data_IF_681326849184
#
_entry.id   IF_681326849184
#
_cell.length_a   1.000
_cell.length_b   1.000
_cell.length_c   1.000
_cell.angle_alpha   90.00
_cell.angle_beta   90.00
_cell.angle_gamma   90.00
#
_symmetry.space_group_name_H-M   'P 1'
#
loop_
_entity.id
_entity.type
_entity.pdbx_description
1 polymer ?
#
# COMPACT_ATOMS: atom_id res chain seq x y z
N UNK A 1 7.05 -18.32 -16.87
CA UNK A 1 6.08 -17.42 -16.70
C UNK A 1 5.60 -16.82 -15.36
N UNK A 2 6.65 -17.38 -14.38
CA UNK A 2 6.21 -16.88 -12.74
C UNK A 2 7.08 -15.89 -12.42
N UNK A 3 8.24 -15.41 -13.32
CA UNK A 3 8.52 -13.80 -13.33
C UNK A 3 8.25 -12.90 -13.66
N UNK A 4 7.53 -13.53 -14.73
CA UNK A 4 6.06 -11.47 -15.46
C UNK A 4 4.97 -11.71 -14.57
N UNK A 5 4.64 -12.23 -14.14
CA UNK A 5 3.44 -12.24 -13.43
C UNK A 5 3.93 -11.68 -12.09
N UNK A 6 5.17 -12.15 -11.49
CA UNK A 6 5.64 -11.60 -10.11
C UNK A 6 5.96 -10.09 -10.63
N UNK A 7 6.58 -9.60 -11.99
CA UNK A 7 6.97 -7.84 -12.04
C UNK A 7 5.76 -7.32 -12.09
N UNK A 8 4.16 -8.07 -12.81
CA UNK A 8 3.34 -7.31 -13.19
C UNK A 8 2.59 -6.90 -11.82
N UNK A 9 2.45 -7.99 -10.96
CA UNK A 9 2.09 -7.82 -9.37
C UNK A 9 2.46 -6.71 -8.42
N UNK A 10 3.97 -6.46 -8.86
CA UNK A 10 5.22 -5.73 -7.83
C UNK A 10 4.74 -4.08 -8.46
N UNK A 11 4.06 -4.19 -10.14
CA UNK A 11 4.36 -2.97 -11.08
C UNK A 11 3.07 -2.37 -9.96
N UNK A 12 2.39 -3.28 -10.05
CA UNK A 12 0.81 -2.50 -9.15
C UNK A 12 0.61 -2.29 -8.22
N UNK A 13 1.19 -3.00 -7.45
CA UNK A 13 1.69 -3.03 -5.97
C UNK A 13 2.40 -1.34 -5.86
N UNK A 14 3.51 -1.40 -6.41
CA UNK A 14 4.26 0.26 -6.02
C UNK A 14 3.61 1.26 -6.41
N UNK A 15 2.52 1.08 -7.83
CA UNK A 15 1.86 2.43 -8.30
C UNK A 15 1.10 2.58 -6.53
N UNK A 16 0.18 1.89 -6.20
CA UNK A 16 -1.21 1.92 -5.24
C UNK A 16 -0.42 2.86 -3.70
N UNK A 17 1.06 1.95 -3.47
CA UNK A 17 2.06 2.45 -2.46
C UNK A 17 2.29 3.84 -2.87
N UNK A 18 2.79 4.51 -4.43
CA UNK A 18 2.76 5.22 -4.33
C UNK A 18 1.98 6.49 -4.56
N UNK A 19 0.93 6.28 -4.82
CA UNK A 19 -0.50 7.12 -4.81
C UNK A 19 -0.54 7.59 -3.35
N UNK A 20 -0.45 6.67 -2.28
CA UNK A 20 -0.89 6.46 -0.61
C UNK A 20 -0.06 7.34 -0.07
N UNK A 21 0.97 7.26 -0.90
CA UNK A 21 2.29 8.41 0.10
C UNK A 21 1.97 9.74 -0.83
N UNK A 22 1.52 9.88 -1.78
CA UNK A 22 1.24 10.93 -2.29
C UNK A 22 0.30 11.36 -1.41
N UNK A 23 -0.51 10.64 -1.47
CA UNK A 23 -2.27 11.26 -0.86
C UNK A 23 -1.87 11.97 0.68
N UNK A 24 -1.40 11.63 1.40
CA UNK A 24 -0.15 11.62 2.71
C UNK A 24 0.36 12.66 2.47
N UNK A 25 1.30 13.00 1.15
CA UNK A 25 2.15 14.44 1.56
C UNK A 25 1.19 15.47 0.88
N UNK A 26 0.50 15.31 0.24
CA UNK A 26 -0.16 16.45 -0.26
C UNK A 26 -1.65 16.91 0.53
N UNK A 27 -1.61 16.42 1.45
CA UNK A 27 -3.24 16.19 2.62
C UNK A 27 -4.06 15.78 1.75
N UNK A 28 -4.68 14.86 1.03
CA UNK A 28 -5.32 13.81 0.31
C UNK A 28 -6.24 13.61 1.38
N UNK A 29 -7.44 13.40 0.69
CA UNK A 29 -8.62 13.30 1.40
C UNK A 29 -8.96 12.16 2.19
N UNK A 30 -9.48 11.79 3.53
CA UNK A 30 -9.40 10.74 4.32
C UNK A 30 -9.98 9.72 3.59
N UNK A 31 -11.22 10.03 2.73
CA UNK A 31 -11.82 9.07 2.12
C UNK A 31 -10.80 8.33 0.72
N UNK A 32 -10.03 9.35 0.51
CA UNK A 32 -8.93 8.54 -0.81
C UNK A 32 -8.11 7.85 -0.11
N UNK A 33 -7.34 8.03 1.14
CA UNK A 33 -6.08 7.54 1.58
C UNK A 33 -7.09 6.13 1.94
N UNK A 34 -8.20 6.45 2.75
CA UNK A 34 -8.86 4.77 2.95
C UNK A 34 -8.93 4.09 2.01
N UNK A 35 -10.04 4.29 0.96
CA UNK A 35 -10.15 4.12 -0.10
C UNK A 35 -8.76 2.65 -0.58
N UNK A 36 -7.35 3.80 -0.65
CA UNK A 36 -5.83 3.10 -1.14
C UNK A 36 -5.32 2.37 -0.25
N UNK A 37 -5.58 2.11 1.10
CA UNK A 37 -5.31 1.86 2.40
C UNK A 37 -6.18 0.19 1.83
N UNK A 38 -7.38 0.02 1.85
CA UNK A 38 -8.22 -1.07 1.21
C UNK A 38 -8.20 -1.55 -0.08
N UNK A 39 -7.69 -1.29 -0.53
CA UNK A 39 -6.73 -1.93 -2.24
C UNK A 39 -5.77 -2.66 -1.84
N UNK A 40 -4.38 -2.01 -1.35
CA UNK A 40 -3.41 -2.46 -1.22
C UNK A 40 -3.72 -3.34 -0.23
N UNK A 41 -4.13 -3.39 1.11
CA UNK A 41 -4.55 -4.80 1.98
C UNK A 41 -5.45 -5.85 1.26
N UNK A 42 -6.84 -5.46 0.40
CA UNK A 42 -6.64 -6.36 -0.39
C UNK A 42 -5.68 -7.18 -0.87
N UNK A 43 -5.20 -6.40 -1.92
CA UNK A 43 -3.98 -6.86 -2.86
C UNK A 43 -3.04 -8.29 -2.13
N UNK A 44 -3.10 -7.29 -0.92
CA UNK A 44 -1.76 -8.18 -0.15
C UNK A 44 -2.14 -9.18 0.44
N UNK A 45 -3.91 -9.55 0.40
CA UNK A 45 -4.54 -10.47 0.85
C UNK A 45 -4.07 -11.45 -0.01
N UNK A 46 -4.29 -10.82 -1.63
CA UNK A 46 -4.50 -12.85 -2.63
C UNK A 46 -3.12 -12.74 -3.21
N UNK A 47 -2.12 -11.89 -3.15
CA UNK A 47 -1.10 -11.95 -4.17
C UNK A 47 -0.55 -13.14 -3.40
N UNK A 48 0.15 -14.10 -4.09
CA UNK A 48 0.69 -15.28 -4.12
C UNK A 48 2.03 -15.00 -3.35
N UNK A 49 2.63 -13.72 -3.91
CA UNK A 49 3.82 -13.90 -4.03
C UNK A 49 4.50 -12.81 -2.22
N UNK A 50 5.54 -13.85 -1.28
CA UNK A 50 4.83 -13.37 0.57
C UNK A 50 6.04 -11.64 0.42
N UNK A 51 7.21 -11.36 -0.28
CA UNK A 51 7.81 -10.64 -0.08
C UNK A 51 6.49 -9.18 -0.40
N UNK A 52 5.63 -9.20 -1.33
CA UNK A 52 5.09 -8.66 -1.26
C UNK A 52 4.02 -8.25 -0.43
N UNK A 53 3.53 -9.68 0.33
CA UNK A 53 2.81 -9.06 1.44
C UNK A 53 3.20 -8.09 2.45
N UNK A 54 4.78 -8.91 2.97
CA UNK A 54 5.56 -8.33 3.87
C UNK A 54 5.34 -6.84 3.93
N UNK A 55 5.88 -6.41 2.45
CA UNK A 55 5.68 -5.23 1.90
C UNK A 55 4.79 -4.71 2.52
N UNK A 56 3.88 -4.75 1.99
CA UNK A 56 1.91 -4.06 2.19
C UNK A 56 1.90 -4.51 3.40
N UNK A 57 2.15 -5.09 4.54
CA UNK A 57 2.22 -5.07 5.60
C UNK A 57 2.63 -4.10 6.89
N UNK A 58 4.34 -3.66 5.91
CA UNK A 58 4.92 -2.65 6.36
C UNK A 58 4.32 -1.13 6.43
N UNK A 59 3.91 -0.92 4.94
CA UNK A 59 3.16 -0.14 4.87
C UNK A 59 2.01 0.72 5.34
N UNK A 60 0.66 -0.69 5.46
CA UNK A 60 -0.34 -0.39 6.40
C UNK A 60 -0.30 -0.11 7.52
N UNK A 61 0.74 -0.68 8.49
CA UNK A 61 1.43 -0.12 9.20
C UNK A 61 1.93 1.39 9.57
N UNK A 62 2.59 1.47 8.76
CA UNK A 62 3.17 2.87 8.84
C UNK A 62 2.24 4.01 8.53
N UNK A 63 1.22 3.57 7.25
CA UNK A 63 -0.39 4.27 7.83
C UNK A 63 -0.80 4.55 8.86
N UNK A 64 -1.13 3.37 9.54
CA UNK A 64 -1.68 3.38 10.90
C UNK A 64 -1.04 4.33 11.49
N UNK A 65 0.15 4.39 11.57
CA UNK A 65 1.15 5.32 12.68
C UNK A 65 0.98 6.96 11.97
N UNK A 66 0.36 7.24 10.86
CA UNK A 66 0.50 8.63 10.38
C UNK A 66 -0.99 9.13 10.81
N UNK A 67 -1.75 7.90 10.45
CA UNK A 67 -3.06 8.89 11.33
C UNK A 67 -3.34 8.64 12.45
N UNK A 68 -2.99 7.93 13.27
CA UNK A 68 -3.00 7.92 14.55
C UNK A 68 -2.44 9.11 15.58
N UNK A 69 -1.51 9.85 14.62
CA UNK A 69 -0.65 11.47 15.12
C UNK A 69 0.20 11.02 16.06
N UNK A 70 1.00 9.98 16.29
CA UNK A 70 2.27 10.35 17.29
C UNK A 70 3.12 11.62 16.36
N UNK A 71 2.89 12.78 16.03
CA UNK A 71 3.37 13.66 15.96
C UNK A 71 4.51 13.90 17.34
N UNK A 72 5.41 13.41 16.99
CA UNK A 72 6.58 14.30 18.21
C UNK A 72 7.43 14.94 16.90
#
# INVERSE_FOLDING_TARGET
MKQTQYQKEAGIFFAMAAELRHAYREGGSTVEITELIDEIDTFCRYTDYPMLRERGAALLNQSRLMATGTAT
#
